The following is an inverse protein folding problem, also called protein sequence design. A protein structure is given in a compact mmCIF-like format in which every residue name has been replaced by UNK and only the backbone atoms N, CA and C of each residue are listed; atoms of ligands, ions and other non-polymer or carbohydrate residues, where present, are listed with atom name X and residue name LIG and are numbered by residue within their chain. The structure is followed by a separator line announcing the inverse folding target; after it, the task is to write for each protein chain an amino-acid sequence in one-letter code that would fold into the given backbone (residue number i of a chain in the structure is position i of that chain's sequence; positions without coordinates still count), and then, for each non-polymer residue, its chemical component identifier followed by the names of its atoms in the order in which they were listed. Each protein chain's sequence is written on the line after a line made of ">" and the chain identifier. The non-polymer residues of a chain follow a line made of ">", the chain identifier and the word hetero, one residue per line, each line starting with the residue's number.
data_IF_482529163936
#
_entry.id   IF_482529163936
#
_cell.length_a   1.000
_cell.length_b   1.000
_cell.length_c   1.000
_cell.angle_alpha   90.00
_cell.angle_beta   90.00
_cell.angle_gamma   90.00
#
_symmetry.space_group_name_H-M   'P 1'
#
loop_
_entity.id
_entity.type
_entity.pdbx_description
1 polymer ?
#
# COMPACT_ATOMS: atom_id res chain seq x y z
N UNK A 1 7.40 -43.64 -5.02
CA UNK A 1 8.16 -42.24 -5.07
C UNK A 1 7.63 -41.77 -6.32
N UNK A 2 6.23 -41.63 -6.76
CA UNK A 2 5.56 -40.80 -7.40
C UNK A 2 4.86 -39.39 -7.62
N UNK A 3 4.54 -39.45 -6.33
CA UNK A 3 3.58 -38.06 -5.44
C UNK A 3 4.27 -37.30 -5.10
N UNK A 4 5.27 -37.24 -4.82
CA UNK A 4 6.79 -36.37 -4.25
C UNK A 4 6.98 -35.27 -5.69
N UNK A 5 6.98 -35.79 -6.19
CA UNK A 5 7.26 -34.90 -7.84
C UNK A 5 6.20 -34.55 -7.96
N UNK A 6 5.23 -34.86 -8.11
CA UNK A 6 3.83 -33.48 -8.37
C UNK A 6 3.81 -32.58 -7.06
N UNK A 7 4.00 -33.07 -6.10
CA UNK A 7 3.58 -31.71 -5.55
C UNK A 7 4.24 -30.51 -5.33
N UNK A 8 6.05 -30.65 -5.36
CA UNK A 8 7.21 -29.88 -5.70
C UNK A 8 6.45 -28.89 -7.62
N UNK A 9 5.69 -29.69 -8.08
CA UNK A 9 5.67 -28.69 -9.25
C UNK A 9 4.47 -27.46 -8.86
N UNK A 10 3.09 -28.43 -8.36
CA UNK A 10 2.23 -27.53 -8.06
C UNK A 10 2.29 -26.53 -7.16
N UNK A 11 3.56 -26.75 -5.91
CA UNK A 11 3.98 -25.31 -5.52
C UNK A 11 4.64 -24.32 -6.11
N UNK A 12 5.11 -24.65 -7.01
CA UNK A 12 6.31 -23.61 -7.87
C UNK A 12 5.47 -22.91 -9.11
N UNK A 13 4.41 -24.11 -9.78
CA UNK A 13 3.56 -22.77 -10.36
C UNK A 13 2.67 -21.83 -9.54
N UNK A 14 2.11 -22.69 -8.29
CA UNK A 14 1.46 -21.47 -7.94
C UNK A 14 2.17 -20.36 -7.27
N UNK A 15 3.37 -19.81 -7.22
CA UNK A 15 4.53 -19.16 -6.62
C UNK A 15 4.40 -18.33 -7.15
N UNK A 16 5.15 -18.49 -8.78
CA UNK A 16 5.20 -17.83 -9.67
C UNK A 16 3.92 -16.81 -10.17
N UNK A 17 2.88 -17.74 -10.09
CA UNK A 17 1.28 -16.89 -10.11
C UNK A 17 1.08 -15.76 -9.14
N UNK A 18 1.08 -16.43 -7.91
CA UNK A 18 1.12 -15.20 -7.16
C UNK A 18 1.94 -13.80 -7.01
N UNK A 19 3.54 -14.53 -7.72
CA UNK A 19 4.09 -13.34 -7.74
C UNK A 19 3.71 -11.91 -8.82
N UNK A 20 4.07 -12.75 -9.83
CA UNK A 20 3.06 -11.79 -11.05
C UNK A 20 1.67 -10.93 -10.60
N UNK A 21 0.87 -11.69 -9.73
CA UNK A 21 -0.03 -10.52 -9.79
C UNK A 21 -0.02 -9.67 -8.03
N UNK A 22 1.62 -9.94 -7.69
CA UNK A 22 1.77 -8.75 -6.27
C UNK A 22 2.50 -7.75 -7.34
N UNK A 23 3.87 -7.98 -8.22
CA UNK A 23 4.04 -7.07 -9.01
C UNK A 23 3.51 -6.57 -9.83
N UNK A 24 2.32 -7.00 -10.24
CA UNK A 24 0.92 -5.86 -10.85
C UNK A 24 0.35 -5.03 -9.67
N UNK A 25 0.01 -5.45 -8.70
CA UNK A 25 -0.58 -4.87 -7.59
C UNK A 25 0.50 -3.57 -7.38
N UNK A 26 1.86 -4.14 -7.37
CA UNK A 26 2.77 -3.13 -6.76
C UNK A 26 2.98 -1.80 -7.47
N UNK A 27 3.20 -2.40 -8.91
CA UNK A 27 2.89 -1.31 -9.95
C UNK A 27 1.88 -0.54 -10.10
N UNK A 28 0.73 -1.03 -10.49
CA UNK A 28 -0.55 -0.11 -10.10
C UNK A 28 -0.57 0.92 -9.14
N UNK A 29 -0.22 -0.16 -7.91
CA UNK A 29 -0.20 1.37 -6.97
C UNK A 29 1.16 2.39 -6.98
N UNK A 30 2.17 1.75 -7.15
CA UNK A 30 3.04 3.28 -7.41
C UNK A 30 2.24 4.28 -8.51
N UNK A 31 1.83 3.65 -9.40
CA UNK A 31 1.07 4.34 -10.81
C UNK A 31 0.01 5.68 -10.36
N UNK A 32 -0.55 5.47 -8.98
CA UNK A 32 -1.37 5.96 -8.21
C UNK A 32 -0.90 6.90 -7.32
N UNK A 33 0.28 6.30 -6.62
CA UNK A 33 0.60 7.41 -5.82
C UNK A 33 1.51 8.57 -6.34
N UNK A 34 1.89 7.98 -7.19
CA UNK A 34 3.08 9.14 -8.18
C UNK A 34 1.79 10.20 -8.75
N UNK A 35 0.78 9.68 -9.12
CA UNK A 35 -0.24 10.97 -9.56
C UNK A 35 -0.63 12.09 -8.17
N UNK A 36 -1.26 10.77 -7.29
CA UNK A 36 -1.75 11.75 -5.51
C UNK A 36 -0.51 12.64 -5.57
N UNK A 37 0.84 12.08 -5.15
CA UNK A 37 2.34 13.09 -4.90
C UNK A 37 2.51 14.25 -5.64
N UNK A 38 2.00 14.15 -6.90
CA UNK A 38 2.41 15.11 -8.23
C UNK A 38 1.04 15.82 -7.45
N UNK A 39 -0.10 15.62 -7.39
CA UNK A 39 -1.06 16.65 -6.74
C UNK A 39 -1.45 17.49 -5.78
N UNK A 40 -0.69 16.68 -4.94
CA UNK A 40 -0.64 17.06 -3.27
C UNK A 40 0.46 18.10 -3.70
N UNK A 41 2.02 18.30 -4.03
CA UNK A 41 2.65 18.96 -4.68
C UNK A 41 2.24 20.68 -5.22
N UNK A 42 1.51 20.23 -5.88
CA UNK A 42 0.83 21.41 -6.59
C UNK A 42 -0.19 22.07 -6.01
N UNK A 43 -0.52 21.78 -4.44
CA UNK A 43 -1.96 22.35 -3.90
C UNK A 43 -1.23 22.72 -2.50
N UNK A 44 -0.67 23.77 -2.34
CA UNK A 44 0.19 24.76 -1.49
C UNK A 44 -0.22 24.61 0.17
N UNK A 45 -1.80 23.91 -0.03
CA UNK A 45 -2.64 24.53 1.04
C UNK A 45 -3.08 23.49 1.84
N UNK A 46 -3.30 22.29 1.55
CA UNK A 46 -4.02 20.88 2.07
C UNK A 46 -2.77 20.71 3.65
N UNK A 47 -3.25 21.11 4.45
CA UNK A 47 -2.95 20.67 5.85
C UNK A 47 -4.02 19.77 6.39
N UNK A 48 -3.55 18.37 5.71
CA UNK A 48 -4.10 17.34 6.11
C UNK A 48 -3.24 16.50 6.88
N UNK A 49 -3.22 16.08 8.58
CA UNK A 49 -2.62 15.35 9.13
C UNK A 49 -2.54 13.94 9.15
N UNK A 50 -1.86 12.90 9.69
CA UNK A 50 -1.55 11.37 9.40
C UNK A 50 -0.85 11.24 10.21
N UNK A 51 -1.20 9.89 11.10
CA UNK A 51 -0.11 9.50 12.09
C UNK A 51 1.24 9.07 10.97
N UNK A 52 2.44 9.44 11.83
CA UNK A 52 3.86 8.90 10.85
C UNK A 52 3.77 7.57 11.11
N UNK A 53 3.65 7.03 10.22
CA UNK A 53 4.11 5.48 10.31
C UNK A 53 5.91 5.13 10.12
N UNK A 54 6.48 4.40 11.06
CA UNK A 54 7.42 3.44 10.88
C UNK A 54 7.62 2.69 9.73
N UNK A 55 8.82 2.72 9.08
CA UNK A 55 8.58 2.52 7.72
C UNK A 55 9.55 1.52 7.85
N UNK A 56 10.04 0.78 8.87
CA UNK A 56 10.04 -0.90 9.21
C UNK A 56 10.95 -1.72 8.02
N UNK A 57 11.69 -0.98 7.25
CA UNK A 57 11.90 -2.52 6.06
C UNK A 57 10.71 -2.71 4.99
N UNK A 58 9.97 -1.52 5.13
CA UNK A 58 8.90 -1.51 4.26
C UNK A 58 7.93 -2.31 4.11
N UNK A 59 7.92 -3.31 5.63
CA UNK A 59 6.98 -4.66 5.18
C UNK A 59 5.60 -4.51 5.03
N UNK A 60 4.88 -6.04 5.49
CA UNK A 60 3.37 -5.82 5.17
C UNK A 60 2.82 -4.83 6.21
N UNK A 61 3.19 -4.67 7.70
CA UNK A 61 2.79 -3.82 8.24
C UNK A 61 2.55 -2.63 8.00
N UNK A 62 3.75 -2.03 7.31
CA UNK A 62 3.37 -0.38 7.10
C UNK A 62 2.36 -0.77 6.32
N UNK A 63 2.26 -1.40 5.12
CA UNK A 63 1.20 -1.15 4.15
C UNK A 63 -0.09 -1.31 5.01
N UNK A 64 -0.51 -1.80 5.83
CA UNK A 64 -1.55 -2.27 6.63
C UNK A 64 -1.97 -0.96 7.22
N UNK A 65 -1.03 -0.42 8.32
CA UNK A 65 -1.13 0.52 9.25
C UNK A 65 -1.57 1.61 8.55
N UNK A 66 -0.67 1.94 6.80
CA UNK A 66 -0.94 2.91 5.78
C UNK A 66 -2.78 3.11 5.15
N UNK A 67 -2.73 1.37 5.35
CA UNK A 67 -4.13 1.72 4.79
C UNK A 67 -5.64 2.44 5.66
N UNK A 68 -5.09 1.90 7.06
CA UNK A 68 -6.08 2.16 8.43
C UNK A 68 -5.85 3.68 8.47
N UNK A 69 -5.03 4.37 8.47
CA UNK A 69 -4.78 6.04 8.43
C UNK A 69 -5.50 6.86 7.42
N UNK A 70 -5.68 5.99 6.13
CA UNK A 70 -5.67 6.57 4.98
C UNK A 70 -7.68 6.13 4.94
N UNK A 71 -7.79 5.00 5.23
CA UNK A 71 -8.95 4.53 5.50
C UNK A 71 -10.16 5.88 6.70
N UNK A 72 -9.37 6.36 8.34
CA UNK A 72 -9.93 6.80 9.17
C UNK A 72 -9.80 8.18 9.06
N UNK A 73 -8.87 8.64 8.43
CA UNK A 73 -8.51 9.87 7.78
C UNK A 73 -9.36 10.70 6.81
N UNK A 74 -9.11 9.66 5.53
CA UNK A 74 -9.29 10.82 4.52
C UNK A 74 -10.26 10.20 3.60
N UNK A 75 -10.57 8.37 3.39
CA UNK A 75 -11.41 7.66 2.73
C UNK A 75 -12.82 8.52 2.88
N UNK A 76 -13.50 8.98 4.26
CA UNK A 76 -14.96 9.09 4.37
C UNK A 76 -15.34 10.29 4.35
N UNK A 77 -14.12 11.44 3.74
CA UNK A 77 -14.36 12.77 3.89
C UNK A 77 -14.71 12.97 2.38
N UNK A 78 -15.74 14.40 2.69
CA UNK A 78 -16.37 14.57 1.42
C UNK A 78 -15.42 15.93 0.53
N UNK A 79 -15.55 15.36 -0.88
CA UNK A 79 -14.79 16.75 -1.68
C UNK A 79 -13.87 16.55 -2.55
N UNK A 80 -13.57 17.21 -3.94
CA UNK A 80 -12.56 16.94 -4.74
C UNK A 80 -11.41 16.47 -4.15
N UNK A 81 -10.71 16.80 -3.32
CA UNK A 81 -9.81 16.03 -2.72
C UNK A 81 -9.46 15.23 -1.95
N UNK A 82 -10.40 14.65 -1.53
CA UNK A 82 -11.08 13.26 -0.47
C UNK A 82 -11.07 11.96 -1.80
N UNK A 83 -11.49 12.76 -3.47
CA UNK A 83 -12.69 11.64 -3.79
C UNK A 83 -11.21 10.75 -3.95
N UNK A 84 -10.19 10.83 -4.73
CA UNK A 84 -8.88 9.95 -4.42
C UNK A 84 -9.25 8.82 -3.96
N UNK A 85 -8.99 8.93 -2.04
CA UNK A 85 -9.20 8.24 -1.44
C UNK A 85 -10.53 7.48 -1.02
N UNK A 86 -11.07 7.44 -1.43
CA UNK A 86 -12.38 6.40 -1.55
C UNK A 86 -11.90 5.21 -1.67
N UNK A 87 -13.04 4.27 -0.44
CA UNK A 87 -12.37 2.83 -1.19
C UNK A 87 -12.87 2.38 -2.35
N UNK A 88 -13.42 2.25 -2.62
CA UNK A 88 -13.71 1.94 -4.16
C UNK A 88 -12.56 2.55 -5.24
N UNK A 89 -12.07 3.60 -4.94
CA UNK A 89 -10.77 3.85 -5.95
C UNK A 89 -9.59 3.30 -5.82
N UNK A 90 -8.88 2.97 -7.05
CA UNK A 90 -7.85 2.12 -7.51
C UNK A 90 -7.05 2.15 -6.38
N UNK A 91 -6.02 2.90 -6.18
CA UNK A 91 -5.32 3.46 -4.67
C UNK A 91 -5.59 2.44 -3.71
N UNK A 92 -6.82 2.77 -3.11
CA UNK A 92 -7.26 1.96 -1.78
C UNK A 92 -7.66 0.87 -2.16
N UNK A 93 -8.26 0.10 -3.06
CA UNK A 93 -8.66 -0.75 -3.90
C UNK A 93 -7.30 -2.16 -3.92
N UNK A 94 -5.82 -1.42 -4.39
CA UNK A 94 -4.88 -2.16 -4.64
C UNK A 94 -4.20 -2.32 -3.41
N UNK A 95 -4.28 -1.15 -2.61
CA UNK A 95 -3.92 -1.21 -1.41
C UNK A 95 -4.50 -2.45 -0.53
N UNK A 96 -5.33 -2.11 0.03
CA UNK A 96 -6.13 -3.26 0.59
C UNK A 96 -6.08 -5.01 0.12
N UNK A 97 -5.80 -4.58 -1.48
CA UNK A 97 -6.06 -5.90 -1.88
C UNK A 97 -4.37 -6.93 -2.12
N UNK A 98 -3.19 -5.56 -1.56
CA UNK A 98 -2.36 -6.19 -1.37
C UNK A 98 -2.27 -6.80 -0.07
N UNK A 99 -2.78 -5.80 1.20
CA UNK A 99 -2.74 -6.29 2.17
C UNK A 99 -3.28 -7.59 2.85
N UNK A 100 -4.13 -7.91 2.25
CA UNK A 100 -4.88 -8.87 2.07
C UNK A 100 -3.77 -10.33 1.89
N UNK A 101 -3.03 -10.47 1.01
CA UNK A 101 -2.39 -11.19 0.59
C UNK A 101 -0.82 -11.02 1.42
N UNK A 102 -0.53 -10.28 2.24
CA UNK A 102 1.10 -10.12 2.42
C UNK A 102 0.31 -10.52 4.25
N UNK A 103 -0.63 -9.76 5.18
CA UNK A 103 -0.95 -10.08 6.39
C UNK A 103 -2.64 -10.43 6.76
N UNK A 104 -2.44 -11.27 7.50
CA UNK A 104 -3.76 -11.81 8.67
C UNK A 104 -3.97 -10.99 9.60
N UNK A 105 -3.26 -10.17 10.07
CA UNK A 105 -3.58 -9.19 11.49
C UNK A 105 -2.99 -7.94 10.80
N UNK A 106 -3.79 -6.52 11.64
CA UNK A 106 -2.59 -5.42 11.50
C UNK A 106 -3.55 -4.69 12.52
N UNK A 107 -2.42 -4.65 12.86
CA UNK A 107 -2.29 -3.32 14.14
C UNK A 107 -2.46 -1.98 13.23
N UNK A 108 -3.13 -1.04 13.77
CA UNK A 108 -3.10 0.25 13.76
C UNK A 108 -1.90 0.32 14.90
N UNK A 109 -1.50 1.68 13.88
CA UNK A 109 -0.20 2.36 14.67
C UNK A 109 -0.32 3.15 15.94
N UNK A 110 0.34 3.16 16.70
CA UNK A 110 0.43 4.02 17.84
C UNK A 110 0.69 5.56 17.17
N UNK A 111 -0.25 6.32 17.61
CA UNK A 111 -0.45 8.23 17.06
C UNK A 111 0.16 9.20 17.88
N UNK A 112 1.90 9.07 17.55
CA UNK A 112 2.57 9.69 18.81
C UNK A 112 3.02 10.73 17.98
N UNK A 113 3.22 10.77 16.46
CA UNK A 113 3.52 11.96 15.57
C UNK A 113 2.81 12.16 14.46
N UNK A 114 2.37 13.73 13.57
CA UNK A 114 2.20 13.34 12.48
C UNK A 114 2.42 14.21 11.62
N UNK A 115 2.12 13.25 10.75
CA UNK A 115 3.07 14.48 9.38
C UNK A 115 2.02 14.84 7.97
N UNK A 116 2.26 15.62 7.38
CA UNK A 116 1.15 15.85 6.34
C UNK A 116 1.05 15.24 5.25
N UNK A 117 -0.08 15.08 4.36
CA UNK A 117 -0.56 13.86 3.51
C UNK A 117 0.21 13.86 2.51
N UNK A 118 0.99 14.75 1.80
CA UNK A 118 1.61 14.54 0.61
C UNK A 118 3.26 13.57 1.35
N UNK A 119 3.88 14.70 2.72
CA UNK A 119 4.96 13.35 2.96
C UNK A 119 4.94 12.11 3.23
N UNK A 120 3.16 11.25 3.47
CA UNK A 120 3.09 10.23 4.51
C UNK A 120 2.37 9.42 2.61
N UNK A 121 1.83 10.36 1.88
CA UNK A 121 2.34 9.49 0.40
C UNK A 121 3.53 9.60 -0.30
N UNK A 122 4.57 10.23 0.05
CA UNK A 122 5.74 9.67 -0.37
C UNK A 122 6.66 8.41 0.13
N UNK A 123 6.62 8.43 1.80
CA UNK A 123 6.63 7.33 2.24
C UNK A 123 6.00 6.34 1.90
N UNK A 124 4.78 6.28 1.80
CA UNK A 124 4.51 5.32 0.97
C UNK A 124 4.82 4.95 -0.02
N UNK A 125 4.86 5.66 -1.41
CA UNK A 125 5.27 5.57 -2.33
C UNK A 125 7.23 5.03 -2.18
N UNK A 126 7.80 5.75 -1.65
CA UNK A 126 9.20 5.22 -1.26
C UNK A 126 8.85 2.93 -0.70
N UNK A 127 8.10 3.16 -0.21
CA UNK A 127 7.81 1.68 0.25
C UNK A 127 7.30 0.59 -0.78
N UNK A 128 6.45 1.25 -0.99
CA UNK A 128 6.10 0.45 -2.34
C UNK A 128 6.82 0.34 -3.71
N UNK A 129 7.80 1.03 -3.81
CA UNK A 129 9.07 1.26 -5.15
C UNK A 129 9.96 0.12 -4.41
N UNK A 130 9.92 -0.16 -3.21
CA UNK A 130 10.76 -0.48 -2.31
C UNK A 130 10.82 -2.43 -2.07
N UNK A 131 9.26 -2.57 -2.45
CA UNK A 131 8.51 -3.91 -2.16
C UNK A 131 8.82 -4.23 -3.63
N UNK A 132 8.41 -3.42 -4.64
CA UNK A 132 8.70 -3.82 -6.32
C UNK A 132 9.91 -3.98 -7.05
N UNK A 133 10.83 -3.53 -6.07
CA UNK A 133 11.99 -3.81 -6.41
C UNK A 133 13.18 -5.09 -5.55
N UNK A 134 12.27 -5.51 -4.50
CA UNK A 134 12.83 -6.41 -3.79
C UNK A 134 12.65 -7.79 -4.51
N UNK A 135 14.33 -8.03 -4.93
CA UNK A 135 14.36 -10.24 -5.52
C UNK A 135 13.27 -10.76 -4.46
N UNK A 136 12.44 -11.46 -5.21
CA UNK A 136 11.72 -12.50 -3.78
C UNK A 136 12.85 -14.02 -3.98
#
# INVERSE_FOLDING_TARGET
>A
MKTILLLAFAVLVSSTAVENRDKKLLGELIDELVREVKSFLNIVTIAIFLAELEMNGCKGEFFCQAEHELKDKVSGRSGAKFEHFRNDKKLMRNLNAYNKRHLKTCKPADKDQEILIHEFLEKLLTCARSAYRQPK
#
